data_IF_066227549030
#
_entry.id   IF_066227549030
#
_cell.length_a   1.000
_cell.length_b   1.000
_cell.length_c   1.000
_cell.angle_alpha   90.00
_cell.angle_beta   90.00
_cell.angle_gamma   90.00
#
_symmetry.space_group_name_H-M   'P 1'
#
loop_
_entity.id
_entity.type
_entity.pdbx_description
1 polymer ?
#
# COMPACT_ATOMS: atom_id res chain seq x y z
N UNK A 1 21.09 7.88 9.86
CA UNK A 1 20.28 7.64 8.73
C UNK A 1 20.39 8.40 7.56
N UNK A 2 20.80 8.35 6.58
CA UNK A 2 20.78 10.21 5.57
C UNK A 2 19.21 10.10 5.28
N UNK A 3 18.88 11.09 4.31
CA UNK A 3 17.18 11.43 4.06
C UNK A 3 17.26 9.97 3.24
N UNK A 4 17.96 10.05 1.83
CA UNK A 4 18.22 8.86 1.08
C UNK A 4 18.19 7.40 1.78
N UNK A 5 18.98 7.36 2.79
CA UNK A 5 19.12 5.65 3.16
C UNK A 5 17.62 5.66 3.81
N UNK A 6 17.31 6.17 4.20
CA UNK A 6 15.63 6.39 4.50
C UNK A 6 14.38 6.30 3.43
N UNK A 7 14.79 6.74 2.42
CA UNK A 7 13.62 6.35 1.43
C UNK A 7 13.81 5.28 0.79
N UNK A 8 15.25 4.83 0.54
CA UNK A 8 15.30 3.54 0.23
C UNK A 8 15.48 2.73 1.10
N UNK A 9 15.00 2.54 2.37
CA UNK A 9 14.73 1.62 3.14
C UNK A 9 12.98 1.56 3.18
N UNK A 10 12.36 2.20 3.05
CA UNK A 10 10.71 2.13 2.53
C UNK A 10 10.57 2.13 1.26
N UNK A 11 11.57 2.02 0.41
CA UNK A 11 11.41 1.45 -1.13
C UNK A 11 11.66 -0.31 -1.08
N UNK A 12 12.43 -0.45 -0.62
CA UNK A 12 13.03 -1.64 -0.26
C UNK A 12 11.96 -2.72 0.10
N UNK A 13 11.68 -2.42 1.31
CA UNK A 13 10.64 -2.76 2.48
C UNK A 13 9.29 -2.89 1.48
N UNK A 14 9.12 -1.91 0.90
CA UNK A 14 7.62 -1.97 0.08
C UNK A 14 7.95 -2.97 -0.80
N UNK A 15 8.96 -3.09 -1.67
CA UNK A 15 9.19 -4.32 -2.84
C UNK A 15 9.22 -5.91 -2.06
N UNK A 16 9.59 -5.98 -1.47
CA UNK A 16 9.73 -7.30 -0.37
C UNK A 16 8.44 -7.55 0.18
N UNK A 17 7.04 -6.59 0.18
CA UNK A 17 6.01 -7.11 0.81
C UNK A 17 5.24 -6.95 -0.57
N UNK A 18 5.20 -6.50 -1.88
CA UNK A 18 4.90 -6.76 -3.43
C UNK A 18 5.28 -8.05 -3.89
N UNK A 19 6.50 -8.87 -3.50
CA UNK A 19 7.08 -9.72 -3.39
C UNK A 19 6.17 -11.15 -2.97
N UNK A 20 5.97 -10.66 -1.78
CA UNK A 20 5.29 -11.38 -0.85
C UNK A 20 3.77 -11.72 -1.36
N UNK A 21 3.19 -10.72 -1.31
CA UNK A 21 1.70 -9.93 -2.21
C UNK A 21 1.14 -11.39 -3.69
N UNK A 22 2.05 -11.37 -4.54
CA UNK A 22 2.15 -12.07 -5.41
C UNK A 22 2.37 -13.47 -5.14
N UNK A 23 3.20 -13.59 -4.67
CA UNK A 23 2.94 -15.27 -4.18
C UNK A 23 2.10 -15.51 -2.94
N UNK A 24 0.97 -14.95 -2.32
CA UNK A 24 0.18 -14.92 -1.87
C UNK A 24 -0.86 -15.22 -2.81
N UNK A 25 -1.19 -14.15 -3.83
CA UNK A 25 -2.00 -14.47 -5.13
C UNK A 25 -1.76 -15.54 -5.41
N UNK A 26 -0.74 -16.03 -6.24
CA UNK A 26 -0.40 -17.58 -6.62
C UNK A 26 -1.00 -18.90 -5.86
N UNK A 27 -1.16 -18.71 -4.07
CA UNK A 27 -1.49 -19.50 -2.98
C UNK A 27 -2.97 -19.19 -2.95
N UNK A 28 -3.73 -18.49 -4.03
CA UNK A 28 -5.03 -18.16 -3.41
C UNK A 28 -5.20 -17.21 -2.30
N UNK A 29 -4.43 -16.97 -1.57
CA UNK A 29 -4.59 -16.40 0.10
C UNK A 29 -4.88 -14.77 -0.12
N UNK A 30 -5.87 -14.59 -0.83
CA UNK A 30 -6.11 -13.50 -1.88
C UNK A 30 -6.23 -12.07 -0.61
N UNK A 31 -6.92 -12.40 0.69
CA UNK A 31 -7.05 -11.49 2.28
C UNK A 31 -5.35 -11.45 2.35
N UNK A 32 -5.18 -12.29 2.33
CA UNK A 32 -3.24 -11.76 3.22
C UNK A 32 -2.67 -10.88 1.69
N UNK A 33 -2.91 -11.48 0.64
CA UNK A 33 -2.16 -10.99 -0.65
C UNK A 33 -2.59 -9.58 -0.77
N UNK A 34 -4.18 -8.86 -0.25
CA UNK A 34 -4.58 -7.52 -0.56
C UNK A 34 -3.67 -6.87 1.11
N UNK A 35 -3.75 -7.87 1.75
CA UNK A 35 -3.09 -6.31 3.09
C UNK A 35 -1.48 -6.42 2.85
N UNK A 36 -0.84 -7.58 2.30
CA UNK A 36 0.04 -7.41 1.68
C UNK A 36 0.28 -5.86 0.74
N UNK A 37 -0.48 -6.30 -0.42
CA UNK A 37 -0.64 -4.70 -1.24
C UNK A 37 -0.56 -3.30 -0.40
N UNK A 38 -1.48 -3.16 0.44
CA UNK A 38 -1.68 -2.36 1.20
C UNK A 38 -0.25 -1.72 1.78
N UNK A 39 0.14 -2.66 2.95
CA UNK A 39 1.58 -2.43 3.58
C UNK A 39 2.35 -2.43 2.63
N UNK A 40 2.64 -2.51 1.34
CA UNK A 40 3.21 -2.35 0.12
C UNK A 40 3.04 -0.92 -0.18
N UNK A 41 2.03 -0.51 -0.39
CA UNK A 41 1.36 1.16 -0.90
C UNK A 41 1.62 2.09 0.62
N UNK A 42 1.34 1.91 1.58
CA UNK A 42 1.68 1.96 2.09
C UNK A 42 3.28 2.54 2.78
N UNK A 43 3.80 2.08 2.94
CA UNK A 43 5.89 1.85 2.53
C UNK A 43 6.03 2.98 1.87
N UNK A 44 5.36 3.11 0.36
CA UNK A 44 5.68 3.73 -0.41
C UNK A 44 5.09 5.29 -0.01
N UNK A 45 4.08 5.58 0.51
CA UNK A 45 3.85 6.45 0.61
C UNK A 45 4.55 7.17 1.95
N UNK A 46 5.00 6.55 3.02
CA UNK A 46 5.86 6.86 4.17
C UNK A 46 7.45 7.59 3.27
N UNK A 47 7.50 6.64 2.29
CA UNK A 47 9.13 7.13 1.43
C UNK A 47 8.66 8.96 0.95
N UNK A 48 7.36 9.20 0.41
CA UNK A 48 7.09 10.18 0.23
C UNK A 48 7.04 11.26 1.23
N UNK A 49 6.43 10.61 2.51
CA UNK A 49 6.50 11.77 3.74
C UNK A 49 8.17 11.90 4.09
N UNK A 50 8.77 10.69 4.28
CA UNK A 50 10.36 11.39 4.50
C UNK A 50 10.91 12.11 4.07
N UNK A 51 10.84 12.30 2.37
CA UNK A 51 10.84 12.91 1.74
C UNK A 51 10.90 14.43 1.42
N UNK A 52 9.26 14.60 2.20
CA UNK A 52 8.54 16.19 1.98
C UNK A 52 8.70 16.51 3.79
N UNK A 53 9.06 15.71 4.35
CA UNK A 53 8.89 16.00 5.91
C UNK A 53 10.48 16.19 6.46
N UNK A 54 11.89 16.29 6.11
CA UNK A 54 12.94 16.29 6.34
C UNK A 54 13.47 15.26 7.34
N UNK A 55 13.16 14.18 6.35
CA UNK A 55 13.77 12.43 7.42
C UNK A 55 12.96 12.49 8.78
N UNK A 56 12.11 13.41 8.72
CA UNK A 56 11.12 12.82 10.58
C UNK A 56 11.09 11.32 10.30
N UNK A 57 10.23 10.96 11.61
CA UNK A 57 9.79 9.68 11.70
C UNK A 57 8.28 9.63 10.83
N UNK A 58 7.70 8.68 10.29
CA UNK A 58 6.69 8.53 9.49
C UNK A 58 5.29 8.59 10.17
N UNK A 59 4.55 9.29 10.67
CA UNK A 59 3.03 8.98 11.44
C UNK A 59 3.31 7.48 11.83
N UNK A 60 2.48 6.69 12.73
CA UNK A 60 1.95 5.40 13.20
C UNK A 60 0.14 5.89 12.49
N UNK A 61 0.35 6.09 11.45
CA UNK A 61 -1.08 5.65 10.45
C UNK A 61 -1.01 4.66 9.41
N UNK A 62 -2.20 3.85 9.20
CA UNK A 62 -2.26 3.33 8.47
C UNK A 62 -3.23 3.59 7.59
N UNK A 63 -3.73 4.73 7.18
CA UNK A 63 -4.81 5.28 6.51
C UNK A 63 -4.40 5.69 5.35
N UNK A 64 -3.91 5.26 3.83
CA UNK A 64 -3.29 5.74 2.99
C UNK A 64 -3.70 6.82 2.36
N UNK A 65 -5.15 7.43 2.37
CA UNK A 65 -5.46 8.72 1.66
C UNK A 65 -5.30 9.96 3.07
N UNK A 66 -4.96 9.56 4.44
CA UNK A 66 -4.56 10.16 5.49
C UNK A 66 -2.58 10.52 5.11
N UNK A 67 -2.15 9.59 4.99
CA UNK A 67 -0.72 9.25 4.50
C UNK A 67 -0.76 10.59 3.62
N UNK A 68 -0.62 10.27 2.23
CA UNK A 68 -0.42 10.76 1.24
C UNK A 68 -1.37 12.17 1.35
N UNK A 69 -1.94 12.75 1.68
CA UNK A 69 -2.51 14.10 2.34
C UNK A 69 -1.56 15.00 2.87
N UNK A 70 -0.29 14.44 3.51
CA UNK A 70 0.69 15.18 4.24
C UNK A 70 1.78 14.92 3.64
N UNK A 71 2.19 14.49 2.14
CA UNK A 71 3.09 14.70 1.34
C UNK A 71 2.64 15.97 0.59
N UNK A 72 3.97 16.05 -0.54
CA UNK A 72 3.45 16.97 -1.70
C UNK A 72 2.89 15.80 -2.97
N UNK A 73 2.96 14.81 -2.90
CA UNK A 73 2.61 13.79 -3.87
C UNK A 73 0.89 14.15 -4.43
N UNK A 74 0.62 14.50 -5.63
CA UNK A 74 -0.55 14.47 -6.06
C UNK A 74 -0.65 13.14 -6.81
N UNK A 75 -1.76 12.70 -6.34
CA UNK A 75 -2.53 11.47 -7.28
C UNK A 75 -3.80 12.03 -7.40
N UNK A 76 -4.47 11.22 -8.92
CA UNK A 76 -5.47 11.67 -9.47
C UNK A 76 -6.58 11.42 -8.18
N UNK A 77 -8.00 11.77 -8.33
CA UNK A 77 -9.25 11.80 -7.91
C UNK A 77 -9.65 9.82 -7.98
N UNK A 78 -9.42 8.90 -9.14
CA UNK A 78 -8.83 7.83 -9.41
C UNK A 78 -8.51 6.76 -8.00
N UNK A 79 -7.37 7.24 -8.15
CA UNK A 79 -6.17 7.00 -7.22
C UNK A 79 -6.41 6.80 -5.83
N UNK A 80 -7.19 8.33 -5.64
CA UNK A 80 -7.30 8.33 -4.41
C UNK A 80 -8.41 7.42 -3.88
N UNK A 81 -9.66 7.40 -4.55
CA UNK A 81 -10.84 6.32 -4.39
C UNK A 81 -9.96 5.18 -4.58
N UNK A 82 -9.18 4.51 -4.79
CA UNK A 82 -8.46 2.93 -5.27
C UNK A 82 -7.49 3.10 -3.73
N UNK A 83 -6.99 4.20 -3.46
CA UNK A 83 -6.39 4.29 -2.12
C UNK A 83 -7.49 3.97 -1.08
N UNK A 84 -8.55 4.30 -1.08
CA UNK A 84 -9.48 4.31 0.21
C UNK A 84 -10.20 3.00 -0.09
N UNK A 85 -10.18 2.25 -1.15
CA UNK A 85 -10.88 0.83 -1.02
C UNK A 85 -9.79 -0.03 -0.54
N UNK A 86 -8.59 0.30 -1.08
CA UNK A 86 -7.31 -0.71 -0.39
C UNK A 86 -6.89 0.08 1.15
N UNK A 87 -7.72 0.71 1.89
CA UNK A 87 -7.76 0.70 3.67
C UNK A 87 -8.57 -0.45 4.26
N UNK A 88 -9.79 -0.82 3.80
CA UNK A 88 -10.22 -1.81 3.77
C UNK A 88 -9.46 -3.15 4.24
N UNK A 89 -8.60 -3.33 3.61
CA UNK A 89 -7.59 -4.67 3.77
C UNK A 89 -6.08 -4.33 4.76
N UNK A 90 -6.45 -2.85 5.24
CA UNK A 90 -5.81 -2.91 6.59
C UNK A 90 -6.62 -3.95 7.77
N UNK A 91 -5.91 -5.44 7.46
CA UNK A 91 -6.78 -6.10 8.52
C UNK A 91 -6.17 -6.45 9.90
N UNK A 92 -5.19 -5.30 10.43
CA UNK A 92 -4.33 -5.67 11.31
C UNK A 92 -5.39 -5.34 12.83
N UNK A 93 -5.45 -5.82 13.57
CA UNK A 93 -5.91 -5.84 14.84
C UNK A 93 -7.55 -6.08 14.85
N UNK A 94 -8.44 -5.86 13.60
CA UNK A 94 -9.20 -6.44 12.85
C UNK A 94 -9.88 -7.88 13.73
N UNK A 95 -11.37 -7.88 14.12
CA UNK A 95 -11.82 -9.22 14.32
C UNK A 95 -12.03 -10.49 13.39
N UNK A 96 -12.16 -11.85 13.64
CA UNK A 96 -11.79 -12.68 13.07
C UNK A 96 -13.20 -12.93 11.81
N UNK A 97 -14.70 -12.51 12.30
CA UNK A 97 -15.28 -12.10 11.68
C UNK A 97 -15.82 -11.37 10.47
N UNK A 98 -14.86 -10.04 10.59
CA UNK A 98 -14.84 -9.10 9.57
C UNK A 98 -13.86 -9.50 8.65
N UNK A 99 -13.00 -10.64 8.95
CA UNK A 99 -11.97 -11.11 7.94
C UNK A 99 -12.58 -12.00 7.19
N UNK A 100 -13.42 -13.06 7.92
CA UNK A 100 -13.99 -13.80 7.14
C UNK A 100 -15.28 -13.44 6.20
N UNK A 101 -15.82 -12.27 6.67
CA UNK A 101 -17.00 -11.82 5.55
C UNK A 101 -16.38 -11.39 4.92
N UNK A 102 -14.71 -10.18 4.48
CA UNK A 102 -14.07 -9.57 3.46
C UNK A 102 -14.11 -10.72 2.52
N UNK A 103 -13.19 -12.25 3.24
CA UNK A 103 -12.51 -13.26 2.16
C UNK A 103 -14.14 -13.93 1.40
N UNK A 104 -15.00 -13.58 1.46
CA UNK A 104 -16.22 -14.51 1.21
C UNK A 104 -16.33 -13.87 -0.13
N UNK A 105 -15.86 -12.42 0.08
CA UNK A 105 -16.22 -10.95 -1.47
C UNK A 105 -15.13 -11.09 -1.85
N UNK A 106 -14.20 -12.12 -1.95
CA UNK A 106 -12.89 -12.20 -3.20
C UNK A 106 -13.05 -13.05 -3.97
N UNK A 107 -13.14 -12.63 -4.99
CA UNK A 107 -12.83 -13.37 -6.52
C UNK A 107 -11.77 -13.33 -7.14
N UNK A 108 -11.16 -14.38 -7.58
CA UNK A 108 -9.98 -13.87 -7.74
C UNK A 108 -10.24 -12.90 -9.42
N UNK A 109 -11.29 -12.67 -10.33
CA UNK A 109 -11.59 -11.61 -11.13
C UNK A 109 -11.27 -9.57 -10.29
N UNK A 110 -12.21 -10.37 -9.20
CA UNK A 110 -12.12 -9.00 -8.54
C UNK A 110 -10.66 -8.52 -7.88
N UNK A 111 -9.97 -9.98 -7.54
CA UNK A 111 -8.60 -9.40 -6.62
C UNK A 111 -7.55 -8.66 -8.13
N UNK A 112 -7.60 -9.30 -9.31
CA UNK A 112 -6.82 -9.14 -10.45
C UNK A 112 -7.68 -7.95 -10.98
N UNK A 113 -8.44 -7.18 -10.76
CA UNK A 113 -8.97 -5.67 -10.75
C UNK A 113 -8.52 -4.98 -9.83
N UNK A 114 -8.29 -5.45 -8.97
CA UNK A 114 -7.62 -4.29 -7.83
C UNK A 114 -6.11 -4.59 -7.61
N UNK A 115 -5.31 -5.18 -8.50
CA UNK A 115 -4.00 -5.85 -8.79
C UNK A 115 -3.42 -4.81 -9.95
N UNK A 116 -4.57 -4.85 -10.95
CA UNK A 116 -4.19 -3.57 -11.94
C UNK A 116 -4.33 -2.31 -11.82
N UNK A 117 -5.18 -1.99 -10.79
CA UNK A 117 -4.82 -0.66 -9.89
C UNK A 117 -3.72 -0.57 -9.20
N UNK A 118 -3.63 -1.32 -8.58
CA UNK A 118 -2.40 -1.51 -7.32
C UNK A 118 -1.21 -1.23 -7.95
N UNK A 119 -1.08 -1.88 -9.38
CA UNK A 119 0.59 -1.37 -10.36
C UNK A 119 0.05 -0.21 -10.66
N UNK A 120 -0.60 0.40 -11.38
CA UNK A 120 -0.69 1.83 -11.80
C UNK A 120 -0.10 3.00 -10.78
N UNK A 121 -0.98 2.77 -9.13
CA UNK A 121 -0.71 3.56 -8.09
C UNK A 121 0.77 3.51 -8.17
N UNK A 122 1.61 2.25 -8.12
CA UNK A 122 2.54 1.70 -7.87
C UNK A 122 3.60 2.64 -8.11
N UNK A 123 3.83 2.12 -9.84
CA UNK A 123 4.39 2.97 -11.08
C UNK A 123 4.15 4.22 -10.83
N UNK A 124 3.33 5.20 -10.42
CA UNK A 124 3.33 6.47 -10.39
C UNK A 124 4.33 6.79 -8.94
N UNK A 125 3.94 5.73 -7.90
CA UNK A 125 4.72 6.54 -6.58
C UNK A 125 6.06 6.46 -7.06
N UNK A 126 6.77 5.09 -7.79
CA UNK A 126 7.98 5.00 -7.89
C UNK A 126 8.61 6.01 -8.51
N UNK A 127 7.77 6.22 -9.55
CA UNK A 127 8.27 7.34 -10.97
C UNK A 127 9.08 8.78 -10.12
N UNK A 128 8.73 9.00 -8.98
CA UNK A 128 9.21 10.08 -8.02
C UNK A 128 10.59 9.89 -7.60
N UNK A 129 11.12 8.67 -7.29
CA UNK A 129 12.02 8.13 -6.62
C UNK A 129 13.39 7.99 -7.52
N UNK A 130 12.75 8.04 -9.28
CA UNK A 130 13.60 7.61 -10.63
C UNK A 130 14.89 9.45 -11.08
#
# INVERSE_FOLDING_TARGET
MEIKEHIQYWIKTSNEDYEVCLLLIESKKYLHALFMAHLSLEKLVKAHWVRDNENSVPPKIHNLVSLIKQTETELSDDQLVFLTILNDFQIQGRYPDYKLKVHKLLSKDYVDDLMEKFKEVRECLLASFV
#
